data_IF_948689300245
#
_entry.id   IF_948689300245
#
_cell.length_a   1.000
_cell.length_b   1.000
_cell.length_c   1.000
_cell.angle_alpha   90.00
_cell.angle_beta   90.00
_cell.angle_gamma   90.00
#
_symmetry.space_group_name_H-M   'P 1'
#
loop_
_entity.id
_entity.type
_entity.pdbx_description
1 polymer ?
#
# COMPACT_ATOMS: atom_id res chain seq x y z
N UNK A 1 -35.22 20.10 -6.24
CA UNK A 1 -33.96 19.20 -5.37
C UNK A 1 -34.14 17.77 -5.29
N UNK A 2 -33.38 17.09 -6.02
CA UNK A 2 -33.34 15.36 -6.22
C UNK A 2 -32.33 15.27 -5.41
N UNK A 3 -33.02 14.83 -3.93
CA UNK A 3 -32.30 14.43 -2.78
C UNK A 3 -31.57 13.40 -2.72
N UNK A 4 -30.85 13.02 -1.79
CA UNK A 4 -29.44 11.48 -1.37
C UNK A 4 -31.02 10.62 -1.64
N UNK A 5 -31.63 9.18 -1.82
CA UNK A 5 -32.12 8.35 -1.39
C UNK A 5 -30.96 7.27 -0.80
N UNK A 6 -30.94 7.34 0.53
CA UNK A 6 -30.43 5.80 1.11
C UNK A 6 -31.17 4.84 0.72
N UNK A 7 -30.91 3.77 0.09
CA UNK A 7 -31.61 2.32 -0.19
C UNK A 7 -30.40 0.99 0.69
N UNK A 8 -30.81 -0.28 0.73
CA UNK A 8 -30.40 -1.15 1.43
C UNK A 8 -29.69 -1.34 0.52
N UNK A 9 -28.25 -1.06 0.97
CA UNK A 9 -27.00 -2.11 0.21
C UNK A 9 -27.28 -3.06 -0.07
N UNK A 10 -27.64 -3.63 -1.38
CA UNK A 10 -27.65 -4.85 -2.05
C UNK A 10 -26.39 -5.31 -2.27
N UNK A 11 -25.18 -6.30 -2.02
CA UNK A 11 -23.80 -6.55 -2.31
C UNK A 11 -23.99 -6.70 -3.52
N UNK A 12 -23.43 -6.79 -4.77
CA UNK A 12 -23.60 -7.35 -6.13
C UNK A 12 -22.42 -8.64 -5.57
N UNK A 13 -23.29 -9.45 -6.28
CA UNK A 13 -22.04 -10.94 -6.04
C UNK A 13 -21.28 -10.47 -7.24
N UNK A 14 -19.87 -10.53 -7.00
CA UNK A 14 -19.16 -9.87 -7.88
C UNK A 14 -19.10 -11.11 -9.13
N UNK A 15 -19.80 -10.72 -10.46
CA UNK A 15 -20.34 -11.21 -11.24
C UNK A 15 -19.02 -12.01 -12.36
N UNK A 16 -18.61 -13.00 -12.02
CA UNK A 16 -17.57 -13.58 -12.36
C UNK A 16 -16.14 -14.17 -11.49
N UNK A 17 -16.41 -13.91 -10.38
CA UNK A 17 -15.45 -13.92 -8.70
C UNK A 17 -16.19 -15.55 -8.44
N UNK A 18 -15.01 -16.27 -7.91
CA UNK A 18 -15.11 -17.53 -7.83
C UNK A 18 -16.23 -17.89 -6.52
N UNK A 19 -16.73 -18.94 -5.76
CA UNK A 19 -17.25 -19.09 -4.81
C UNK A 19 -16.51 -18.54 -3.85
N UNK A 20 -14.81 -19.34 -3.80
CA UNK A 20 -13.61 -18.60 -2.65
C UNK A 20 -13.61 -16.78 -2.40
N UNK A 21 -13.19 -16.57 -3.62
CA UNK A 21 -13.04 -15.64 -3.75
C UNK A 21 -13.98 -14.13 -3.13
N UNK A 22 -14.96 -14.87 -2.88
CA UNK A 22 -16.23 -13.61 -2.25
C UNK A 22 -15.98 -13.99 -1.07
N UNK A 23 -15.75 -15.26 -0.27
CA UNK A 23 -15.65 -15.57 0.96
C UNK A 23 -14.62 -15.23 1.52
N UNK A 24 -13.18 -15.47 0.36
CA UNK A 24 -11.99 -14.50 1.14
C UNK A 24 -11.94 -13.39 1.68
N UNK A 25 -12.73 -12.31 0.71
CA UNK A 25 -13.01 -10.95 0.56
C UNK A 25 -13.74 -10.56 1.99
N UNK A 26 -14.99 -11.27 2.18
CA UNK A 26 -15.28 -11.37 3.79
C UNK A 26 -14.88 -11.38 5.25
N UNK A 27 -13.52 -12.51 5.00
CA UNK A 27 -12.91 -13.28 6.04
C UNK A 27 -11.84 -12.52 5.93
N UNK A 28 -11.09 -12.11 5.00
CA UNK A 28 -10.12 -10.93 5.28
C UNK A 28 -10.50 -9.69 5.66
N UNK A 29 -11.60 -9.16 5.59
CA UNK A 29 -12.65 -8.13 6.91
C UNK A 29 -12.22 -8.73 7.89
N UNK A 30 -13.36 -9.61 8.22
CA UNK A 30 -13.45 -10.72 9.42
C UNK A 30 -11.99 -10.44 10.65
N UNK A 31 -11.14 -11.02 9.94
CA UNK A 31 -10.04 -11.00 10.45
C UNK A 31 -8.87 -9.80 10.66
N UNK A 32 -9.28 -8.59 10.26
CA UNK A 32 -9.19 -7.15 10.54
C UNK A 32 -10.08 -6.75 11.82
N UNK A 33 -11.18 -6.97 11.78
CA UNK A 33 -12.00 -6.52 12.68
C UNK A 33 -11.77 -7.29 13.77
N UNK A 34 -11.48 -8.51 14.09
CA UNK A 34 -10.95 -9.12 15.17
C UNK A 34 -9.66 -9.12 15.67
N UNK A 35 -8.96 -8.41 14.93
CA UNK A 35 -7.17 -8.49 15.45
C UNK A 35 -6.59 -9.38 15.21
N UNK A 36 -7.29 -10.36 14.30
CA UNK A 36 -6.45 -11.30 13.66
C UNK A 36 -6.60 -12.80 14.38
N UNK A 37 -7.95 -13.19 15.16
CA UNK A 37 -8.56 -14.22 15.61
C UNK A 37 -9.43 -15.05 14.62
N UNK A 38 -8.28 -15.92 13.75
CA UNK A 38 -9.24 -16.62 13.24
C UNK A 38 -10.31 -17.62 13.35
N UNK A 39 -10.26 -18.20 14.90
CA UNK A 39 -11.96 -18.85 15.06
C UNK A 39 -12.99 -17.63 15.24
N UNK A 40 -12.75 -16.48 15.61
CA UNK A 40 -13.82 -15.89 15.39
C UNK A 40 -14.22 -15.51 14.95
N UNK A 41 -13.24 -15.00 13.70
CA UNK A 41 -13.62 -14.49 12.23
C UNK A 41 -14.49 -15.81 11.74
N UNK A 42 -14.05 -16.97 11.78
CA UNK A 42 -14.37 -18.28 11.45
C UNK A 42 -15.82 -18.01 11.93
N UNK A 43 -15.99 -18.42 13.03
CA UNK A 43 -17.39 -17.85 13.75
C UNK A 43 -18.49 -17.38 12.94
N UNK A 44 -17.85 -15.57 12.92
CA UNK A 44 -18.43 -15.11 12.44
C UNK A 44 -19.01 -15.20 11.13
N UNK A 45 -17.81 -15.93 9.98
CA UNK A 45 -18.69 -15.94 8.96
C UNK A 45 -19.61 -17.09 8.50
N UNK A 46 -19.37 -17.92 9.35
CA UNK A 46 -20.42 -19.13 9.64
C UNK A 46 -21.43 -18.71 9.70
N UNK A 47 -21.55 -17.47 10.64
CA UNK A 47 -23.14 -16.87 11.03
C UNK A 47 -23.56 -15.87 9.95
N UNK A 48 -22.34 -15.52 9.25
CA UNK A 48 -23.17 -14.47 7.70
C UNK A 48 -23.74 -15.60 6.79
N UNK A 49 -22.99 -16.72 6.78
CA UNK A 49 -23.23 -17.86 6.04
C UNK A 49 -24.60 -18.00 5.88
N UNK A 50 -25.09 -18.69 7.32
CA UNK A 50 -26.24 -19.37 7.75
C UNK A 50 -27.37 -18.04 7.71
N UNK A 51 -27.35 -17.00 7.52
CA UNK A 51 -28.48 -15.15 7.68
C UNK A 51 -27.88 -15.22 6.16
N UNK A 52 -27.17 -15.23 5.34
CA UNK A 52 -26.98 -14.81 4.04
C UNK A 52 -27.16 -15.52 2.62
N UNK A 53 -26.73 -16.96 2.87
CA UNK A 53 -26.69 -17.96 1.80
C UNK A 53 -25.48 -17.55 1.22
N UNK A 54 -24.31 -17.27 1.55
CA UNK A 54 -23.05 -16.74 1.20
C UNK A 54 -22.48 -18.00 0.05
N UNK A 55 -22.38 -19.02 0.76
CA UNK A 55 -22.05 -20.67 -0.02
C UNK A 55 -23.70 -21.01 -1.07
N UNK A 56 -22.81 -21.97 -1.38
CA UNK A 56 -23.69 -22.84 -2.44
C UNK A 56 -23.81 -24.76 -1.83
N UNK A 57 -24.46 -25.20 -2.40
CA UNK A 57 -24.55 -27.03 -2.13
C UNK A 57 -23.46 -27.90 -2.53
N UNK A 58 -22.96 -26.98 -2.96
CA UNK A 58 -21.09 -27.46 -4.10
C UNK A 58 -20.09 -26.83 -3.23
N UNK A 59 -19.93 -25.69 -2.11
CA UNK A 59 -19.03 -25.24 -2.05
C UNK A 59 -19.07 -24.81 -0.19
N UNK A 60 -19.26 -24.87 0.49
CA UNK A 60 -19.14 -24.47 1.67
C UNK A 60 -18.02 -24.23 2.84
N UNK A 61 -18.26 -23.77 3.83
CA UNK A 61 -17.46 -23.31 4.97
C UNK A 61 -16.12 -24.35 5.46
N UNK A 62 -16.44 -25.29 5.05
CA UNK A 62 -15.90 -26.18 4.96
C UNK A 62 -14.33 -26.21 3.79
N UNK A 63 -14.88 -26.63 2.70
CA UNK A 63 -14.28 -26.35 1.98
C UNK A 63 -13.63 -25.17 1.62
N UNK A 64 -14.04 -23.71 2.22
CA UNK A 64 -13.29 -22.77 2.29
C UNK A 64 -11.92 -22.81 3.24
N UNK A 65 -12.05 -23.57 4.33
CA UNK A 65 -10.76 -23.09 5.44
C UNK A 65 -9.86 -24.38 4.58
N UNK A 66 -10.29 -25.48 4.25
CA UNK A 66 -9.26 -26.48 3.73
C UNK A 66 -8.37 -25.69 2.23
N UNK A 67 -9.34 -24.83 1.41
CA UNK A 67 -9.12 -23.36 -0.10
C UNK A 67 -7.73 -22.94 1.21
N UNK A 68 -8.42 -22.29 2.22
CA UNK A 68 -7.58 -21.13 3.22
C UNK A 68 -6.01 -21.75 3.31
N UNK A 69 -6.14 -23.00 3.61
CA UNK A 69 -4.16 -23.88 3.93
C UNK A 69 -3.88 -23.79 2.99
N UNK A 70 -4.45 -24.73 2.35
CA UNK A 70 -4.08 -25.38 0.51
C UNK A 70 -3.40 -23.97 0.00
N UNK A 71 -4.04 -22.86 0.14
CA UNK A 71 -3.71 -21.60 -0.90
C UNK A 71 -2.82 -20.59 0.24
N UNK A 72 -2.23 -21.05 1.39
CA UNK A 72 -1.45 -20.54 2.56
C UNK A 72 -2.01 -19.18 2.86
N UNK A 73 -3.18 -19.13 3.10
CA UNK A 73 -3.61 -18.12 4.01
C UNK A 73 -3.65 -18.12 5.40
N UNK A 74 -3.77 -19.87 5.59
CA UNK A 74 -3.96 -19.93 7.13
C UNK A 74 -2.59 -21.24 7.47
N UNK A 75 -1.93 -21.24 8.56
CA UNK A 75 -1.17 -22.22 8.89
C UNK A 75 -1.73 -22.74 10.25
N UNK A 76 -1.79 -24.18 10.59
CA UNK A 76 -2.03 -24.76 11.62
C UNK A 76 -0.93 -24.18 12.98
N UNK A 77 -1.05 -24.31 14.20
CA UNK A 77 0.09 -23.96 14.93
C UNK A 77 0.28 -25.40 15.83
N UNK A 78 1.31 -26.40 15.60
CA UNK A 78 1.83 -27.39 15.61
C UNK A 78 1.60 -27.83 17.33
N UNK A 79 1.13 -26.78 17.93
CA UNK A 79 1.12 -27.39 19.58
C UNK A 79 -0.15 -27.65 20.24
N UNK A 80 -0.72 -26.76 19.74
CA UNK A 80 -2.40 -26.33 19.97
C UNK A 80 -3.66 -26.28 18.89
N UNK A 81 -3.26 -26.52 17.67
CA UNK A 81 -4.17 -26.81 16.41
C UNK A 81 -5.39 -25.76 16.57
N UNK A 82 -4.43 -24.18 17.07
CA UNK A 82 -5.14 -23.01 16.32
C UNK A 82 -4.73 -22.75 15.09
N UNK A 83 -5.64 -22.02 14.71
CA UNK A 83 -5.33 -21.50 13.06
C UNK A 83 -4.95 -19.84 13.07
N UNK A 84 -3.51 -19.94 12.86
CA UNK A 84 -2.49 -18.52 12.77
C UNK A 84 -2.98 -17.74 11.15
N UNK A 85 -3.06 -16.59 11.22
CA UNK A 85 -2.78 -16.27 9.56
C UNK A 85 -1.34 -15.78 9.21
N UNK A 86 -1.50 -16.24 7.77
CA UNK A 86 -0.03 -16.10 7.63
C UNK A 86 0.25 -14.60 6.95
N UNK A 87 1.62 -14.33 6.93
CA UNK A 87 2.39 -13.04 6.07
C UNK A 87 1.16 -12.88 4.91
N UNK A 88 1.11 -14.13 3.79
CA UNK A 88 0.37 -13.98 2.30
C UNK A 88 -1.17 -13.17 3.41
N UNK A 89 -1.70 -13.49 3.70
CA UNK A 89 -3.18 -13.23 4.49
C UNK A 89 -2.96 -11.70 5.06
N UNK A 90 -1.79 -11.33 6.01
CA UNK A 90 -1.49 -9.94 5.82
C UNK A 90 -1.55 -9.09 4.92
N UNK A 91 -0.45 -9.33 3.97
CA UNK A 91 -0.96 -8.39 2.63
C UNK A 91 -1.72 -8.45 2.00
N UNK A 92 -2.37 -9.32 1.54
CA UNK A 92 -3.41 -9.56 1.11
C UNK A 92 -4.67 -8.48 1.03
N UNK A 93 -4.72 -8.66 2.56
CA UNK A 93 -5.57 -7.42 3.63
C UNK A 93 -5.21 -5.95 3.28
N UNK A 94 -3.68 -5.62 3.23
CA UNK A 94 -3.36 -4.30 2.86
C UNK A 94 -3.34 -3.91 1.41
N UNK A 95 -3.43 -4.61 0.53
CA UNK A 95 -3.53 -5.01 -0.83
C UNK A 95 -5.22 -4.90 -0.95
N UNK A 96 -5.97 -5.10 -0.49
CA UNK A 96 -7.80 -4.99 -0.17
C UNK A 96 -7.88 -3.23 0.26
N UNK A 97 -7.38 -3.17 1.08
CA UNK A 97 -7.34 -1.94 1.79
C UNK A 97 -6.92 -0.72 0.54
N UNK A 98 -5.95 -0.88 0.08
CA UNK A 98 -5.55 0.22 -0.96
C UNK A 98 -6.34 0.43 -2.38
N UNK A 99 -6.69 -1.05 -2.77
CA UNK A 99 -7.90 -0.69 -4.11
C UNK A 99 -9.06 -0.68 -3.19
N UNK A 100 -9.62 -0.79 -2.10
CA UNK A 100 -10.56 0.29 -2.00
C UNK A 100 -10.43 2.13 -1.33
N UNK A 101 -9.37 1.83 -0.97
CA UNK A 101 -9.23 3.45 -0.74
C UNK A 101 -9.16 4.53 -2.08
N UNK A 102 -8.09 3.73 -2.77
CA UNK A 102 -7.32 4.45 -4.25
C UNK A 102 -8.58 3.76 -5.22
N UNK A 103 -9.17 2.96 -5.70
CA UNK A 103 -9.63 2.60 -6.77
C UNK A 103 -10.95 3.47 -6.82
N UNK A 104 -11.27 3.61 -5.95
CA UNK A 104 -12.97 4.85 -5.17
C UNK A 104 -11.95 6.07 -5.77
N UNK A 105 -11.19 6.32 -5.73
CA UNK A 105 -10.82 7.51 -6.04
C UNK A 105 -11.04 8.33 -7.51
N UNK A 106 -11.86 9.09 -8.31
CA UNK A 106 -11.55 9.43 -9.27
C UNK A 106 -10.24 10.02 -9.58
N UNK A 107 -10.14 9.34 -11.25
CA UNK A 107 -8.42 10.33 -11.60
C UNK A 107 -8.71 11.49 -11.81
N UNK A 108 -8.30 12.36 -10.84
CA UNK A 108 -7.86 13.62 -10.77
C UNK A 108 -6.10 13.24 -10.77
N UNK A 109 -5.53 14.40 -11.24
CA UNK A 109 -4.14 14.36 -11.93
C UNK A 109 -3.56 13.50 -10.90
N UNK A 110 -1.99 12.89 -12.03
CA UNK A 110 -1.05 12.44 -11.05
C UNK A 110 -0.11 13.23 -10.06
N UNK A 111 -0.51 13.61 -9.17
CA UNK A 111 1.02 14.44 -8.54
C UNK A 111 2.05 13.47 -8.23
N UNK A 112 2.72 13.42 -9.49
CA UNK A 112 4.40 13.13 -9.29
C UNK A 112 4.90 14.23 -8.39
N UNK A 113 5.54 13.38 -7.14
CA UNK A 113 6.38 14.55 -6.13
C UNK A 113 7.41 14.94 -6.75
N UNK A 114 7.48 15.59 -8.35
CA UNK A 114 8.55 15.90 -9.23
C UNK A 114 8.69 17.40 -8.74
N UNK A 115 9.80 17.12 -8.60
CA UNK A 115 10.15 18.78 -7.82
C UNK A 115 10.63 19.58 -9.52
N UNK A 116 10.51 20.48 -8.87
CA UNK A 116 10.84 21.93 -10.20
C UNK A 116 12.62 21.88 -10.50
N UNK A 117 13.41 20.90 -9.85
CA UNK A 117 14.63 20.98 -10.16
C UNK A 117 15.10 19.48 -10.79
N UNK A 118 15.98 20.23 -12.23
CA UNK A 118 15.97 19.25 -13.08
C UNK A 118 17.37 19.43 -12.31
N UNK A 119 18.16 18.44 -12.02
CA UNK A 119 19.67 18.08 -11.79
C UNK A 119 20.25 17.30 -11.61
N UNK A 120 21.78 17.40 -11.29
CA UNK A 120 22.41 16.24 -11.22
C UNK A 120 22.34 14.67 -10.17
N UNK A 121 21.01 14.18 -10.61
CA UNK A 121 20.74 12.91 -9.88
C UNK A 121 21.45 11.78 -10.35
N UNK A 122 21.56 10.95 -9.43
CA UNK A 122 21.74 9.64 -9.86
C UNK A 122 21.28 8.57 -11.03
N UNK A 123 19.40 9.17 -11.09
CA UNK A 123 18.92 8.50 -11.88
C UNK A 123 18.57 8.77 -13.43
N UNK A 124 18.52 8.35 -14.60
CA UNK A 124 18.17 8.44 -15.96
C UNK A 124 16.48 8.60 -16.04
N UNK A 125 16.04 9.44 -16.48
CA UNK A 125 14.63 10.24 -16.20
C UNK A 125 14.40 8.98 -17.82
N UNK A 126 13.05 9.73 -18.37
CA UNK A 126 12.76 8.87 -19.57
C UNK A 126 12.55 10.25 -20.67
N UNK A 127 12.60 11.73 -20.26
CA UNK A 127 12.32 13.10 -20.66
C UNK A 127 14.09 13.13 -21.43
N UNK A 128 14.21 13.41 -22.94
CA UNK A 128 15.15 13.95 -23.11
C UNK A 128 14.89 15.41 -24.12
N UNK A 129 16.19 15.68 -23.92
CA UNK A 129 16.41 16.74 -24.60
C UNK A 129 17.32 17.14 -25.33
N UNK A 130 17.99 18.50 -26.17
CA UNK A 130 19.18 18.90 -26.74
C UNK A 130 20.25 18.94 -25.90
N UNK A 131 21.66 18.80 -26.35
CA UNK A 131 22.57 18.85 -25.37
C UNK A 131 23.07 20.06 -25.56
N UNK A 132 23.44 20.49 -24.28
CA UNK A 132 23.60 21.75 -23.87
C UNK A 132 25.56 21.53 -23.37
N UNK A 133 26.13 22.42 -23.42
CA UNK A 133 27.55 22.40 -23.34
C UNK A 133 27.92 22.63 -22.07
N UNK A 134 28.21 21.25 -20.52
CA UNK A 134 28.04 21.31 -19.59
C UNK A 134 27.67 19.97 -19.38
N UNK A 135 26.92 19.41 -19.95
CA UNK A 135 26.13 18.10 -19.77
C UNK A 135 27.44 16.92 -19.37
N UNK A 136 27.04 15.58 -19.15
CA UNK A 136 28.13 14.79 -18.80
C UNK A 136 28.05 13.42 -19.50
N UNK A 137 28.76 13.21 -20.44
CA UNK A 137 29.01 12.22 -21.39
C UNK A 137 28.26 11.23 -21.08
N UNK A 138 28.19 10.54 -19.57
CA UNK A 138 27.39 9.45 -19.58
C UNK A 138 25.73 9.89 -19.77
N UNK A 139 25.24 11.24 -19.96
CA UNK A 139 23.92 11.67 -19.94
C UNK A 139 23.21 11.18 -21.71
N UNK A 140 24.15 11.01 -22.23
CA UNK A 140 24.18 10.77 -24.11
C UNK A 140 23.68 9.92 -24.07
N UNK A 141 22.03 10.27 -24.42
CA UNK A 141 21.62 9.09 -25.52
C UNK A 141 22.22 8.74 -26.78
N UNK A 142 23.27 7.82 -27.05
CA UNK A 142 23.64 7.29 -28.36
C UNK A 142 23.60 7.32 -29.27
N UNK A 143 21.85 6.12 -28.76
CA UNK A 143 21.16 5.58 -29.95
C UNK A 143 20.71 6.34 -30.67
N UNK A 144 19.68 7.47 -29.56
CA UNK A 144 19.33 8.49 -30.78
C UNK A 144 19.80 9.46 -30.84
N UNK A 145 20.83 10.10 -30.62
CA UNK A 145 22.29 10.82 -31.48
C UNK A 145 22.20 10.37 -32.26
N UNK A 146 22.76 8.71 -32.68
CA UNK A 146 23.10 7.90 -33.83
C UNK A 146 21.86 8.41 -34.75
N UNK A 147 20.79 8.32 -34.65
CA UNK A 147 19.36 8.04 -35.48
C UNK A 147 19.52 9.45 -35.60
N UNK A 148 19.35 10.87 -34.82
CA UNK A 148 19.20 12.10 -35.46
C UNK A 148 20.38 12.41 -36.47
N UNK A 149 21.68 12.04 -36.51
CA UNK A 149 22.69 11.91 -37.00
C UNK A 149 22.72 11.61 -38.58
N UNK A 150 21.70 10.11 -38.14
CA UNK A 150 21.48 9.92 -39.71
C UNK A 150 20.49 10.34 -40.80
N UNK A 151 19.79 10.92 -39.93
CA UNK A 151 18.72 11.77 -40.20
C UNK A 151 19.00 13.38 -40.91
N UNK A 152 20.21 13.74 -40.35
CA UNK A 152 20.74 15.05 -40.57
C UNK A 152 21.55 14.86 -41.57
N UNK A 153 22.18 14.10 -41.83
CA UNK A 153 22.76 13.97 -42.66
C UNK A 153 23.77 12.74 -43.35
N UNK A 154 22.09 11.74 -43.42
CA UNK A 154 22.10 10.64 -44.29
C UNK A 154 22.91 9.52 -43.83
N UNK A 155 22.86 8.55 -44.87
CA UNK A 155 23.50 7.50 -44.61
C UNK A 155 25.00 6.74 -45.22
N UNK A 156 25.41 7.95 -46.12
CA UNK A 156 26.60 7.80 -46.49
C UNK A 156 27.79 7.62 -45.69
N UNK A 157 28.73 8.84 -45.61
CA UNK A 157 29.39 8.82 -44.28
C UNK A 157 29.36 9.51 -43.33
N UNK A 158 29.18 8.62 -42.35
CA UNK A 158 28.91 9.20 -41.11
C UNK A 158 29.09 10.22 -40.26
N UNK A 159 28.42 11.27 -40.20
CA UNK A 159 28.88 12.52 -39.46
C UNK A 159 27.88 13.10 -38.62
N UNK A 160 28.55 13.14 -37.47
CA UNK A 160 27.54 13.60 -36.13
C UNK A 160 28.16 14.82 -35.47
N UNK A 161 27.51 15.86 -35.38
CA UNK A 161 27.61 17.14 -34.58
C UNK A 161 26.99 17.01 -33.73
N UNK A 162 26.96 18.39 -32.73
CA UNK A 162 26.81 18.52 -31.37
C UNK A 162 25.03 18.84 -31.63
N UNK A 163 24.55 19.39 -32.37
CA UNK A 163 22.98 19.52 -32.40
C UNK A 163 22.52 18.00 -33.07
N UNK A 164 23.17 16.60 -32.89
CA UNK A 164 22.75 15.46 -33.45
C UNK A 164 22.70 14.85 -31.80
N UNK A 165 22.96 15.23 -30.81
CA UNK A 165 23.21 15.03 -29.61
C UNK A 165 21.94 14.87 -28.42
N UNK A 166 21.73 13.90 -28.49
CA UNK A 166 20.18 14.35 -27.25
C UNK A 166 20.99 13.65 -25.99
N UNK A 167 20.66 13.97 -25.08
CA UNK A 167 21.17 13.56 -23.14
C UNK A 167 19.56 13.14 -22.27
N UNK A 168 19.59 12.26 -22.22
CA UNK A 168 18.56 11.86 -21.03
C UNK A 168 18.21 12.91 -19.29
N UNK A 169 17.19 13.61 -19.77
CA UNK A 169 17.35 14.03 -17.88
C UNK A 169 17.40 13.33 -16.88
N UNK A 170 18.13 14.44 -15.94
CA UNK A 170 18.33 13.66 -14.79
C UNK A 170 17.41 14.07 -13.87
N UNK A 171 16.24 13.03 -13.50
CA UNK A 171 14.82 13.55 -12.43
C UNK A 171 15.88 13.02 -10.93
N UNK A 172 15.90 14.61 -10.44
CA UNK A 172 16.04 14.48 -8.89
C UNK A 172 14.91 13.88 -8.15
N UNK A 173 14.58 12.31 -7.36
CA UNK A 173 13.90 11.97 -6.74
C UNK A 173 14.26 12.21 -5.45
N UNK A 174 13.73 13.02 -4.64
CA UNK A 174 13.94 13.40 -3.01
C UNK A 174 13.25 11.79 -2.45
N UNK A 175 14.26 11.29 -1.40
CA UNK A 175 13.35 10.14 -0.81
C UNK A 175 12.85 10.98 0.27
N UNK A 176 11.53 10.41 0.65
CA UNK A 176 11.15 10.44 1.39
C UNK A 176 11.27 10.00 2.98
N UNK A 177 11.15 9.89 4.38
CA UNK A 177 11.30 9.64 5.27
C UNK A 177 9.72 9.66 6.09
N UNK A 178 8.79 8.49 6.24
CA UNK A 178 7.43 8.59 6.54
C UNK A 178 7.41 8.00 8.08
N UNK A 179 7.00 8.72 9.50
CA UNK A 179 6.39 7.90 10.77
C UNK A 179 4.77 7.74 10.37
N UNK A 180 4.35 6.75 10.29
CA UNK A 180 3.05 7.04 10.80
C UNK A 180 2.65 6.82 12.07
N UNK A 181 1.94 7.55 13.15
CA UNK A 181 1.14 7.40 14.12
C UNK A 181 -0.27 6.88 14.07
N UNK A 182 -0.25 5.87 14.83
CA UNK A 182 -1.60 5.29 15.30
C UNK A 182 -2.17 5.77 16.72
N UNK A 183 -2.91 6.24 16.79
CA UNK A 183 -3.70 6.01 18.07
C UNK A 183 -4.62 4.95 18.38
N UNK A 184 -3.91 4.27 19.97
CA UNK A 184 -4.70 2.93 20.24
C UNK A 184 -5.75 3.09 21.58
N UNK A 185 -5.91 4.44 22.00
CA UNK A 185 -6.38 4.82 23.09
C UNK A 185 -7.92 4.59 22.93
N UNK A 186 -8.68 4.73 24.26
CA UNK A 186 -9.94 4.38 24.23
C UNK A 186 -10.90 5.11 23.37
N UNK A 187 -10.67 6.54 23.12
CA UNK A 187 -11.15 7.77 22.10
C UNK A 187 -11.49 6.81 21.29
N UNK A 188 -10.95 5.89 20.01
CA UNK A 188 -10.73 5.17 19.20
C UNK A 188 -11.99 4.14 19.08
N UNK A 189 -12.91 3.88 20.01
CA UNK A 189 -13.92 3.04 20.15
C UNK A 189 -14.99 3.71 20.98
N UNK A 190 -14.78 4.90 21.84
CA UNK A 190 -15.26 5.69 22.32
C UNK A 190 -17.05 6.09 22.33
N UNK A 191 -18.10 5.87 22.40
CA UNK A 191 -19.24 6.12 22.23
C UNK A 191 -20.03 4.82 21.30
N UNK A 192 -19.27 3.88 21.09
CA UNK A 192 -19.85 2.74 20.66
C UNK A 192 -19.64 2.64 18.87
N UNK A 193 -18.24 4.21 18.59
CA UNK A 193 -18.09 4.39 17.23
C UNK A 193 -16.73 3.49 17.31
N UNK A 194 -16.90 2.71 15.82
CA UNK A 194 -15.32 2.36 15.44
C UNK A 194 -14.49 3.13 14.31
N UNK A 195 -13.53 3.65 14.83
CA UNK A 195 -12.85 5.08 14.66
C UNK A 195 -11.60 4.24 14.12
N UNK A 196 -10.85 3.30 15.05
CA UNK A 196 -9.83 2.26 14.78
C UNK A 196 -9.70 1.50 13.68
N UNK A 197 -11.02 0.53 12.75
CA UNK A 197 -11.19 0.26 11.75
C UNK A 197 -10.60 0.77 10.82
N UNK A 198 -11.40 2.19 10.25
CA UNK A 198 -10.81 2.90 9.17
C UNK A 198 -9.85 3.56 9.07
N UNK A 199 -9.22 4.04 10.26
CA UNK A 199 -7.48 4.20 10.87
C UNK A 199 -6.71 3.27 10.34
N UNK A 200 -6.99 1.86 10.85
CA UNK A 200 -6.01 0.95 10.35
C UNK A 200 -6.32 0.43 8.85
N UNK A 201 -7.44 0.80 8.17
CA UNK A 201 -7.49 0.74 6.87
C UNK A 201 -6.78 1.68 5.67
N UNK A 202 -6.79 2.47 6.61
CA UNK A 202 -6.21 3.94 5.58
C UNK A 202 -4.57 3.90 5.55
N UNK A 203 -4.47 3.68 7.13
CA UNK A 203 -2.49 3.05 7.30
C UNK A 203 -2.17 2.06 6.32
N UNK A 204 -2.62 1.14 6.41
CA UNK A 204 -2.37 -0.08 5.65
C UNK A 204 -2.62 0.29 4.27
N UNK A 205 -3.23 0.81 3.81
CA UNK A 205 -3.12 1.53 1.97
C UNK A 205 -2.24 2.40 2.12
N UNK A 206 -2.18 3.31 2.95
CA UNK A 206 -0.78 3.85 2.91
C UNK A 206 0.29 3.09 2.72
N UNK A 207 0.07 2.35 3.62
CA UNK A 207 2.13 1.60 3.63
C UNK A 207 1.65 0.70 2.35
N UNK A 208 1.22 -0.15 1.84
CA UNK A 208 0.79 -0.45 0.55
C UNK A 208 1.57 0.12 -0.55
N UNK A 209 0.77 1.83 -0.65
CA UNK A 209 1.19 2.56 -1.36
C UNK A 209 2.69 2.69 -1.55
N UNK A 210 3.07 3.29 -0.39
CA UNK A 210 4.42 3.73 -0.38
C UNK A 210 5.46 2.42 -0.64
N UNK A 211 5.53 1.50 -0.42
CA UNK A 211 6.25 0.04 -0.50
C UNK A 211 5.66 -0.43 -1.79
N UNK A 212 4.98 0.17 -2.38
CA UNK A 212 4.81 -0.24 -3.85
C UNK A 212 5.63 0.43 -4.74
N UNK A 213 4.66 1.67 -4.81
CA UNK A 213 5.13 3.04 -5.49
C UNK A 213 6.37 3.70 -5.50
N UNK A 214 6.83 3.72 -4.75
CA UNK A 214 7.86 4.19 -3.74
C UNK A 214 9.64 3.51 -3.05
N UNK A 215 9.70 2.70 -3.69
CA UNK A 215 10.62 1.50 -3.13
C UNK A 215 12.03 2.51 -2.11
N UNK A 216 11.82 3.80 -2.65
CA UNK A 216 12.94 4.30 -2.11
C UNK A 216 12.92 4.88 -0.72
N UNK A 217 11.79 5.27 -0.71
CA UNK A 217 11.10 5.75 0.54
C UNK A 217 10.88 5.24 2.29
N UNK A 218 11.08 5.63 3.30
CA UNK A 218 11.13 4.54 4.89
C UNK A 218 9.59 5.18 5.48
N UNK A 219 8.98 4.10 5.83
CA UNK A 219 7.79 3.97 6.56
C UNK A 219 8.18 3.50 8.01
N UNK A 220 8.08 4.37 8.62
CA UNK A 220 8.14 3.77 9.96
C UNK A 220 6.59 3.73 10.55
N UNK A 221 6.50 2.49 11.45
CA UNK A 221 4.84 2.80 12.23
C UNK A 221 4.99 2.51 13.52
N UNK A 222 4.15 3.70 14.11
CA UNK A 222 4.57 3.66 15.75
C UNK A 222 2.97 3.54 16.40
N UNK A 223 3.15 3.27 17.73
CA UNK A 223 1.56 3.35 17.59
C UNK A 223 1.58 4.32 19.67
N UNK A 224 0.32 4.60 19.60
CA UNK A 224 0.92 5.45 21.26
C UNK A 224 -0.69 5.30 21.74
N UNK A 225 -0.17 5.31 23.12
CA UNK A 225 -1.69 4.94 24.17
C UNK A 225 -0.88 5.59 25.66
N UNK A 226 -1.05 5.55 26.23
CA UNK A 226 -0.37 5.56 27.79
C UNK A 226 1.14 6.13 27.40
N UNK A 227 1.69 4.66 26.48
CA UNK A 227 3.34 5.29 25.92
C UNK A 227 3.45 5.32 24.40
N UNK A 228 4.45 5.39 23.88
CA UNK A 228 4.76 4.92 22.36
C UNK A 228 5.69 3.71 22.18
N UNK A 229 5.41 2.72 20.86
CA UNK A 229 6.13 2.11 20.20
C UNK A 229 6.15 2.07 19.02
N UNK A 230 7.11 1.33 18.16
CA UNK A 230 7.27 1.11 16.58
C UNK A 230 6.92 0.04 16.94
N UNK A 231 5.84 -0.67 15.38
CA UNK A 231 5.40 -1.49 15.09
C UNK A 231 5.78 -1.99 13.79
N UNK A 232 5.34 -2.86 13.01
CA UNK A 232 5.80 -3.25 11.71
C UNK A 232 4.57 -3.80 11.05
N UNK A 233 4.88 -3.16 9.90
CA UNK A 233 4.03 -2.60 8.98
C UNK A 233 2.62 -4.05 8.89
N UNK A 234 3.61 -5.29 9.11
CA UNK A 234 2.73 -6.56 9.16
C UNK A 234 1.61 -6.97 10.50
N UNK A 235 1.56 -5.58 11.37
CA UNK A 235 0.96 -6.06 12.62
C UNK A 235 -0.05 -5.23 12.51
N UNK A 236 -0.16 -3.98 11.56
CA UNK A 236 -1.26 -3.35 11.27
C UNK A 236 -2.58 -3.42 11.20
N UNK A 237 -2.86 -4.73 10.38
CA UNK A 237 -4.44 -5.79 10.36
C UNK A 237 -4.96 -5.54 11.79
N UNK A 238 -3.73 -6.18 12.47
CA UNK A 238 -3.90 -6.97 14.16
C UNK A 238 -4.01 -6.24 15.08
N UNK A 239 -4.08 -4.79 14.60
CA UNK A 239 -4.23 -3.71 15.75
C UNK A 239 -5.31 -3.39 16.50
N UNK A 240 -5.02 -3.62 18.15
CA UNK A 240 -6.45 -3.39 18.86
C UNK A 240 -6.10 -2.25 19.85
N UNK A 241 -7.08 -1.58 19.97
CA UNK A 241 -7.81 -0.60 21.17
C UNK A 241 -7.69 -1.21 22.47
N UNK A 242 -6.44 -0.41 23.63
CA UNK A 242 -6.77 -0.46 24.56
C UNK A 242 -7.54 0.50 25.18
N UNK A 243 -7.41 -0.34 26.73
CA UNK A 243 -7.55 0.90 27.76
C UNK A 243 -6.87 1.58 28.21
N UNK A 244 -6.14 2.56 27.10
CA UNK A 244 -4.96 3.83 27.06
C UNK A 244 -5.84 4.76 26.87
N UNK A 245 -4.97 5.85 27.86
CA UNK A 245 -5.02 7.08 27.74
C UNK A 245 -4.20 7.95 25.81
N UNK A 246 -4.19 9.11 25.58
CA UNK A 246 -4.03 9.71 24.33
C UNK A 246 -2.08 10.57 24.80
N UNK A 247 -1.38 9.69 24.85
CA UNK A 247 -0.21 10.03 25.23
C UNK A 247 0.57 10.87 23.75
N UNK A 248 0.19 12.11 23.08
CA UNK A 248 0.50 12.20 21.95
C UNK A 248 2.10 12.73 22.19
N UNK A 249 2.53 13.05 23.37
CA UNK A 249 4.15 13.75 23.66
C UNK A 249 5.06 12.73 23.38
N UNK A 250 4.68 11.56 24.05
CA UNK A 250 5.17 10.27 23.60
C UNK A 250 5.59 9.74 22.39
N UNK A 251 4.21 9.75 21.85
CA UNK A 251 4.32 9.35 20.04
C UNK A 251 5.18 10.39 19.24
N UNK A 252 4.93 11.67 19.75
CA UNK A 252 6.17 12.60 19.01
C UNK A 252 7.19 12.33 19.12
N UNK A 253 7.82 12.05 20.52
CA UNK A 253 9.06 11.96 20.59
C UNK A 253 9.84 10.71 19.79
N UNK A 254 9.02 9.64 20.08
CA UNK A 254 9.92 8.63 19.44
C UNK A 254 9.91 8.80 17.83
N UNK A 255 8.46 9.34 17.27
CA UNK A 255 8.46 9.67 15.85
C UNK A 255 9.82 10.55 15.14
N UNK A 256 9.94 11.69 16.07
CA UNK A 256 11.34 12.41 16.26
C UNK A 256 12.80 11.88 15.94
N UNK A 257 12.45 10.96 16.79
CA UNK A 257 13.59 10.19 17.22
C UNK A 257 13.99 9.25 15.81
N UNK A 258 13.29 8.57 15.86
CA UNK A 258 13.17 7.60 14.03
C UNK A 258 13.11 8.72 13.41
N UNK A 259 12.82 9.61 13.04
CA UNK A 259 13.02 10.65 11.91
C UNK A 259 14.75 11.04 12.15
N UNK A 260 15.45 11.57 12.82
CA UNK A 260 16.47 11.98 13.27
C UNK A 260 17.81 11.09 13.07
N UNK A 261 17.02 9.81 13.45
CA UNK A 261 18.31 8.17 12.82
C UNK A 261 18.10 8.09 11.13
N UNK A 262 17.30 8.05 10.70
CA UNK A 262 16.68 8.00 9.30
C UNK A 262 17.55 9.01 8.78
N UNK A 263 18.67 9.28 8.27
CA UNK A 263 19.78 9.55 7.17
C UNK A 263 19.08 9.22 6.20
N UNK A 264 18.41 9.97 5.07
CA UNK A 264 17.98 9.50 4.00
C UNK A 264 18.77 10.99 3.70
N UNK A 265 19.89 10.68 3.32
CA UNK A 265 20.99 11.71 2.27
C UNK A 265 20.14 11.62 0.86
N UNK A 266 19.35 12.59 0.79
CA UNK A 266 18.91 12.91 -1.16
C UNK A 266 20.79 12.85 -1.29
N UNK A 267 21.35 11.93 -2.65
CA UNK A 267 22.18 12.21 -3.33
C UNK A 267 21.71 12.57 -4.73
#
# INVERSE_FOLDING_TARGET
MKGYRFSKYIPQKAQGESAFDNLLNIFLQLISITGGDVSEALAWLTNLDKQYNLTDGQYGIGNFIDDLKDKGYLTEDNQKGNFEVTGKAGQEIRKSALEEIFGKLKKSGKGQHKTNHSGTGDEMGTDRRPFEFGDSLQQIAMTDSIRNAQINHGFGDFMMTENDLEVLETEYKTQTSTVLMIDISHSMILYGEDRITPAKKTAMALAELITTKYPKDTLDVIVFGNDAWQIEIKDLPYLQVGPYHTNTIAGLELAMDILRRRKNANK
#
